data_IF_260901237038
#
_entry.id   IF_260901237038
#
_cell.length_a   1.000
_cell.length_b   1.000
_cell.length_c   1.000
_cell.angle_alpha   90.00
_cell.angle_beta   90.00
_cell.angle_gamma   90.00
#
_symmetry.space_group_name_H-M   'P 1'
#
loop_
_entity.id
_entity.type
_entity.pdbx_description
1 polymer ?
#
# COMPACT_ATOMS: atom_id res chain seq x y z
N UNK A 1 -31.71 -51.08 77.18
CA UNK A 1 -30.14 -49.95 77.32
C UNK A 1 -29.31 -50.09 75.73
N UNK A 2 -30.27 -49.42 74.88
CA UNK A 2 -28.88 -49.65 73.69
C UNK A 2 -28.35 -48.06 73.45
N UNK A 3 -27.15 -48.20 72.98
CA UNK A 3 -26.18 -47.96 72.52
C UNK A 3 -25.92 -47.59 70.84
N UNK A 4 -25.92 -47.05 70.30
CA UNK A 4 -26.28 -46.70 68.93
C UNK A 4 -24.68 -46.74 67.83
N UNK A 5 -24.75 -47.69 67.15
CA UNK A 5 -23.47 -47.82 66.18
C UNK A 5 -23.44 -46.53 65.26
N UNK A 6 -22.46 -45.83 64.98
CA UNK A 6 -21.77 -44.79 64.50
C UNK A 6 -21.89 -45.20 62.77
N UNK A 7 -22.51 -44.17 62.16
CA UNK A 7 -22.28 -45.16 60.36
C UNK A 7 -21.20 -43.88 60.33
N UNK A 8 -20.01 -44.75 59.35
CA UNK A 8 -18.81 -43.92 58.52
C UNK A 8 -19.25 -43.42 57.66
N UNK A 9 -19.71 -42.24 56.97
CA UNK A 9 -19.75 -41.91 56.02
C UNK A 9 -18.58 -41.65 55.08
N UNK A 10 -18.75 -42.59 54.18
CA UNK A 10 -18.23 -42.32 52.69
C UNK A 10 -17.59 -40.89 52.35
N UNK A 11 -16.50 -40.36 52.14
CA UNK A 11 -16.16 -38.96 51.46
C UNK A 11 -16.16 -39.46 50.47
N UNK A 12 -16.99 -39.08 49.09
CA UNK A 12 -16.62 -39.45 47.65
C UNK A 12 -15.95 -38.27 47.09
N UNK A 13 -14.43 -38.32 47.20
CA UNK A 13 -13.99 -37.22 45.79
C UNK A 13 -14.01 -37.41 45.23
N UNK A 14 -14.62 -36.46 44.31
CA UNK A 14 -15.20 -36.28 43.26
C UNK A 14 -13.93 -35.05 42.72
N UNK A 15 -13.37 -35.95 41.38
CA UNK A 15 -12.23 -35.48 41.40
C UNK A 15 -13.29 -34.55 39.80
N UNK A 16 -13.18 -33.17 40.09
CA UNK A 16 -13.42 -32.14 39.02
C UNK A 16 -12.20 -32.13 38.08
N UNK A 17 -12.28 -32.47 37.04
CA UNK A 17 -11.80 -31.90 35.71
C UNK A 17 -11.98 -30.58 35.33
N UNK A 18 -11.54 -29.40 35.70
CA UNK A 18 -12.01 -28.23 35.42
C UNK A 18 -11.39 -27.69 34.04
N UNK A 19 -11.79 -28.50 33.03
CA UNK A 19 -10.94 -28.09 31.57
C UNK A 19 -11.01 -27.00 31.20
N UNK A 20 -9.67 -26.38 31.52
CA UNK A 20 -9.36 -25.04 30.94
C UNK A 20 -9.73 -25.08 29.75
N UNK A 21 -10.57 -24.81 28.88
CA UNK A 21 -10.94 -24.41 27.77
C UNK A 21 -10.09 -22.70 27.59
N UNK A 22 -8.91 -23.18 27.19
CA UNK A 22 -8.77 -21.36 26.73
C UNK A 22 -9.57 -20.95 25.66
N UNK A 23 -10.09 -20.12 26.19
CA UNK A 23 -10.87 -19.33 25.31
C UNK A 23 -9.95 -18.48 24.76
N UNK A 24 -9.18 -18.61 23.58
CA UNK A 24 -8.23 -17.54 22.91
C UNK A 24 -9.49 -16.50 22.88
N UNK A 25 -8.90 -15.03 22.99
CA UNK A 25 -10.34 -13.95 22.36
C UNK A 25 -10.50 -14.52 20.81
N UNK A 26 -11.45 -14.42 20.79
CA UNK A 26 -11.92 -14.45 19.33
C UNK A 26 -11.89 -12.50 19.36
N UNK A 27 -10.70 -11.92 19.09
CA UNK A 27 -10.60 -11.14 18.21
C UNK A 27 -10.98 -11.09 16.89
N UNK A 28 -12.58 -10.67 16.98
CA UNK A 28 -12.85 -10.44 15.51
C UNK A 28 -11.59 -9.52 14.57
N UNK A 29 -10.45 -9.82 13.94
CA UNK A 29 -9.06 -9.65 13.51
C UNK A 29 -9.83 -8.42 12.98
N UNK A 30 -9.23 -7.22 13.77
CA UNK A 30 -9.68 -6.18 12.67
C UNK A 30 -9.07 -5.56 11.72
N UNK A 31 -9.50 -5.12 10.73
CA UNK A 31 -9.02 -4.41 9.56
C UNK A 31 -8.34 -3.73 9.68
N UNK A 32 -6.90 -3.64 9.01
CA UNK A 32 -5.92 -1.94 9.69
C UNK A 32 -4.65 -2.82 10.35
N UNK A 33 -4.68 -4.02 11.01
CA UNK A 33 -3.51 -4.76 11.73
C UNK A 33 -2.31 -5.60 11.09
N UNK A 34 -1.70 -5.92 11.53
CA UNK A 34 -0.79 -6.87 10.69
C UNK A 34 -1.07 -8.04 10.21
N UNK A 35 -1.89 -8.54 10.74
CA UNK A 35 -1.94 -9.90 10.42
C UNK A 35 -3.27 -9.81 9.42
N UNK A 36 -4.37 -8.50 9.25
CA UNK A 36 -4.87 -8.05 8.23
C UNK A 36 -5.05 -6.83 7.73
N UNK A 37 -3.46 -6.63 6.55
CA UNK A 37 -3.44 -5.17 6.05
C UNK A 37 -4.47 -4.72 5.75
N UNK A 38 -4.37 -3.12 5.81
CA UNK A 38 -5.41 -2.22 5.22
C UNK A 38 -7.00 -1.91 5.43
N UNK A 39 -7.53 -0.88 5.11
CA UNK A 39 -9.26 -0.84 5.58
C UNK A 39 -10.08 -1.98 5.09
N UNK A 40 -11.23 -2.55 5.68
CA UNK A 40 -11.87 -2.89 4.83
C UNK A 40 -11.82 -2.81 3.56
N UNK A 41 -12.86 -1.64 3.27
CA UNK A 41 -12.83 -0.88 1.86
C UNK A 41 -11.49 -0.76 1.13
N UNK A 42 -10.68 -1.06 1.48
CA UNK A 42 -9.23 -1.29 0.73
C UNK A 42 -9.55 -1.71 -0.88
N UNK A 43 -8.79 -1.61 -1.89
CA UNK A 43 -9.30 -3.05 -2.67
C UNK A 43 -8.17 -3.95 -2.57
N UNK A 44 -7.37 -4.39 -1.98
CA UNK A 44 -6.68 -5.56 -1.49
C UNK A 44 -8.10 -6.34 -0.81
N UNK A 45 -8.66 -5.78 0.10
CA UNK A 45 -9.47 -6.49 0.92
C UNK A 45 -10.98 -6.78 0.24
N UNK A 46 -11.57 -6.21 -1.39
CA UNK A 46 -12.19 -5.98 -1.96
C UNK A 46 -12.41 -7.10 -3.02
N UNK A 47 -13.57 -7.43 -3.69
CA UNK A 47 -13.73 -7.88 -4.52
C UNK A 47 -15.17 -7.57 -5.61
N UNK A 48 -14.66 -7.30 -6.83
CA UNK A 48 -15.63 -7.04 -8.01
C UNK A 48 -17.01 -8.12 -7.85
N UNK A 49 -18.30 -7.70 -8.04
CA UNK A 49 -19.27 -8.25 -8.36
C UNK A 49 -19.79 -8.11 -9.64
N UNK A 50 -19.81 -9.31 -10.35
CA UNK A 50 -20.67 -9.43 -12.02
C UNK A 50 -19.04 -8.60 -12.64
N UNK A 51 -17.61 -8.97 -12.66
CA UNK A 51 -16.78 -8.62 -13.46
C UNK A 51 -16.87 -8.68 -14.93
N UNK A 52 -16.84 -7.53 -15.89
CA UNK A 52 -16.28 -7.60 -16.73
C UNK A 52 -15.05 -7.53 -17.19
N UNK A 53 -14.74 -8.68 -18.26
CA UNK A 53 -13.15 -8.99 -18.74
C UNK A 53 -13.26 -8.79 -20.03
N UNK A 54 -11.86 -8.32 -20.80
CA UNK A 54 -11.24 -8.15 -21.54
C UNK A 54 -10.68 -9.82 -21.66
N UNK A 55 -10.00 -9.45 -23.61
CA UNK A 55 -9.88 -11.06 -24.13
C UNK A 55 -8.63 -11.18 -24.31
N UNK A 56 -7.68 -10.10 -23.48
CA UNK A 56 -6.31 -10.32 -23.76
C UNK A 56 -5.69 -11.96 -22.44
N UNK A 57 -4.99 -12.79 -23.81
CA UNK A 57 -4.52 -13.86 -22.68
C UNK A 57 -2.92 -13.54 -22.40
N UNK A 58 -2.88 -13.73 -21.16
CA UNK A 58 -1.18 -13.25 -20.52
C UNK A 58 -0.31 -14.54 -21.75
N UNK A 59 0.25 -13.88 -22.44
CA UNK A 59 1.29 -14.96 -23.01
C UNK A 59 2.42 -15.91 -21.82
N UNK A 60 2.52 -16.97 -22.64
CA UNK A 60 3.53 -18.16 -22.41
C UNK A 60 4.81 -17.15 -22.65
N UNK A 61 6.29 -17.27 -22.05
CA UNK A 61 7.08 -17.31 -22.08
C UNK A 61 8.49 -17.84 -21.80
N UNK A 62 9.64 -17.36 -21.42
CA UNK A 62 10.81 -18.12 -21.14
C UNK A 62 10.54 -19.37 -20.24
N UNK A 63 9.47 -19.23 -18.97
CA UNK A 63 9.50 -20.17 -18.06
C UNK A 63 7.82 -20.20 -17.88
N UNK A 64 7.76 -21.00 -16.93
CA UNK A 64 6.57 -21.27 -16.17
C UNK A 64 5.92 -20.53 -14.91
N UNK A 65 4.80 -20.15 -15.37
CA UNK A 65 4.13 -19.13 -14.28
C UNK A 65 4.55 -19.85 -12.31
N UNK A 66 4.84 -18.74 -11.88
CA UNK A 66 4.88 -19.39 -10.22
C UNK A 66 4.32 -19.02 -9.52
N UNK A 67 4.78 -19.29 -8.13
CA UNK A 67 3.81 -19.02 -7.04
C UNK A 67 5.49 -18.78 -6.19
N UNK A 68 5.56 -17.60 -5.62
CA UNK A 68 7.32 -17.32 -5.10
C UNK A 68 6.89 -17.20 -3.22
N UNK A 69 7.83 -17.48 -1.97
CA UNK A 69 7.85 -17.32 -1.08
C UNK A 69 9.41 -17.41 -0.64
N UNK A 70 9.94 -17.15 -1.23
CA UNK A 70 11.82 -16.95 -1.34
C UNK A 70 12.50 -16.18 -1.64
N UNK A 71 14.11 -15.88 -2.17
CA UNK A 71 15.12 -15.32 -2.57
C UNK A 71 14.17 -13.99 -3.32
N UNK A 72 12.95 -14.22 -4.35
CA UNK A 72 12.42 -13.14 -5.04
C UNK A 72 10.64 -12.28 -4.50
N UNK A 73 10.67 -13.28 -2.89
CA UNK A 73 9.35 -12.57 -2.60
C UNK A 73 10.08 -11.38 -0.74
N UNK A 74 9.15 -11.08 -0.42
CA UNK A 74 9.43 -10.46 1.03
C UNK A 74 8.89 -10.83 2.82
N UNK A 75 9.78 -10.72 3.25
CA UNK A 75 9.62 -10.83 4.49
C UNK A 75 8.78 -9.69 5.31
N UNK A 76 7.77 -9.47 6.55
CA UNK A 76 6.94 -8.62 6.67
C UNK A 76 7.25 -9.18 8.32
N UNK A 77 7.85 -7.69 9.15
CA UNK A 77 7.98 -8.24 10.72
C UNK A 77 7.03 -6.82 11.26
N UNK A 78 6.95 -7.19 12.17
CA UNK A 78 5.87 -6.98 13.20
C UNK A 78 7.07 -6.35 14.31
N UNK A 79 6.55 -4.89 14.57
CA UNK A 79 7.13 -4.06 15.59
C UNK A 79 6.57 -4.31 17.07
N UNK A 80 7.40 -4.09 17.93
CA UNK A 80 7.01 -4.08 19.33
C UNK A 80 7.30 -2.56 19.92
N UNK A 81 6.40 -1.78 21.16
CA UNK A 81 6.76 -0.75 21.44
C UNK A 81 7.87 -0.83 21.73
N UNK A 82 8.69 -1.95 22.62
CA UNK A 82 9.96 -2.26 23.16
C UNK A 82 10.85 -2.00 22.24
N UNK A 83 10.83 -2.28 20.85
CA UNK A 83 11.89 -2.71 19.60
C UNK A 83 12.67 -1.69 19.54
N UNK A 84 14.17 -1.12 19.83
CA UNK A 84 14.73 -0.21 19.93
C UNK A 84 14.32 0.31 18.46
N UNK A 85 15.52 1.89 18.35
CA UNK A 85 14.84 2.51 17.05
C UNK A 85 16.32 2.40 16.08
N UNK A 86 16.47 2.34 14.93
CA UNK A 86 17.12 2.25 14.19
C UNK A 86 17.57 2.97 12.97
N UNK A 87 17.97 3.55 12.45
CA UNK A 87 18.77 4.41 11.46
C UNK A 87 19.17 4.21 10.29
N UNK A 88 18.26 3.60 9.22
CA UNK A 88 18.39 3.24 7.91
C UNK A 88 19.50 4.65 7.27
N UNK A 89 20.63 4.15 6.35
CA UNK A 89 21.50 5.00 5.42
C UNK A 89 20.87 4.30 4.43
N UNK A 90 21.68 5.62 3.39
CA UNK A 90 22.18 5.15 2.54
C UNK A 90 22.76 4.19 1.86
N UNK A 91 22.60 3.03 0.67
CA UNK A 91 23.94 2.71 0.51
C UNK A 91 24.99 2.77 -0.12
N UNK A 92 26.13 2.52 0.27
CA UNK A 92 27.57 2.94 0.34
C UNK A 92 27.82 3.21 -1.02
N UNK A 93 28.15 4.12 -1.54
CA UNK A 93 28.64 4.92 -2.88
C UNK A 93 27.41 5.14 -3.38
N UNK A 94 26.40 5.59 -2.66
CA UNK A 94 25.19 5.85 -3.26
C UNK A 94 25.18 7.69 -2.82
N UNK A 95 24.14 8.33 -3.92
CA UNK A 95 23.47 9.61 -3.15
C UNK A 95 22.93 9.83 -1.87
N UNK A 96 22.58 8.63 -1.22
CA UNK A 96 21.87 8.45 0.14
C UNK A 96 20.89 7.89 -0.12
N UNK A 97 19.77 7.32 1.22
CA UNK A 97 18.88 6.89 1.33
C UNK A 97 18.03 7.79 0.27
N UNK A 98 17.20 7.11 -0.74
CA UNK A 98 16.18 7.87 -1.16
C UNK A 98 14.47 7.65 -0.29
N UNK A 99 13.99 8.73 0.30
CA UNK A 99 12.62 8.66 0.66
C UNK A 99 11.90 9.26 -0.64
N UNK A 100 10.96 8.28 -0.82
CA UNK A 100 10.41 8.51 -1.92
C UNK A 100 9.06 9.61 -1.33
N UNK A 101 8.36 9.75 -0.01
CA UNK A 101 7.29 10.64 0.05
C UNK A 101 7.68 12.02 -0.06
N UNK A 102 9.60 12.31 0.19
CA UNK A 102 9.61 13.68 0.17
C UNK A 102 10.17 13.99 -0.78
N UNK A 103 10.85 12.71 -1.91
CA UNK A 103 11.61 13.04 -2.84
C UNK A 103 13.01 13.77 -2.53
N UNK A 104 13.33 13.49 -1.74
CA UNK A 104 14.97 14.05 -0.92
C UNK A 104 15.69 12.51 -0.35
N UNK A 105 17.16 12.96 -0.36
CA UNK A 105 18.21 11.70 0.03
C UNK A 105 18.45 12.35 1.64
N UNK A 106 17.83 11.58 2.29
CA UNK A 106 18.65 11.62 3.79
C UNK A 106 18.40 10.64 4.59
N UNK A 107 18.68 10.24 5.70
CA UNK A 107 18.61 8.69 6.72
C UNK A 107 17.51 9.11 7.13
N UNK A 108 16.89 7.95 7.72
CA UNK A 108 15.91 7.39 8.26
C UNK A 108 15.79 6.86 9.09
N UNK A 109 15.12 6.87 10.11
CA UNK A 109 15.13 6.54 11.83
C UNK A 109 13.35 5.53 11.96
N UNK A 110 13.63 4.40 11.86
CA UNK A 110 12.57 4.24 12.26
C UNK A 110 12.48 3.43 13.75
N UNK A 111 11.32 3.91 14.28
CA UNK A 111 11.28 3.97 15.95
C UNK A 111 11.19 2.52 16.73
N UNK A 112 10.46 1.71 15.80
CA UNK A 112 10.45 0.74 16.42
C UNK A 112 11.32 -0.70 15.46
N UNK A 113 12.25 -1.27 15.35
CA UNK A 113 12.79 -1.68 14.79
C UNK A 113 13.30 -3.31 14.95
N UNK A 114 12.05 -4.27 14.79
CA UNK A 114 12.12 -5.70 15.57
C UNK A 114 13.66 -6.69 14.94
N UNK A 115 14.02 -7.21 16.51
CA UNK A 115 15.20 -8.02 16.00
C UNK A 115 14.86 -8.97 14.40
N UNK A 116 13.92 -9.29 14.47
CA UNK A 116 13.86 -10.43 12.87
C UNK A 116 14.02 -9.69 11.79
N UNK A 117 14.16 -8.74 11.81
CA UNK A 117 14.07 -7.67 10.59
C UNK A 117 15.23 -7.83 9.89
N UNK A 118 14.80 -8.36 8.62
CA UNK A 118 15.90 -9.11 7.47
C UNK A 118 15.27 -8.53 6.20
N UNK A 119 17.06 -8.14 5.48
CA UNK A 119 16.32 -8.17 3.93
C UNK A 119 15.80 -9.29 3.38
N UNK A 120 15.14 -9.43 2.09
CA UNK A 120 14.99 -10.49 1.07
C UNK A 120 16.21 -10.92 0.45
N UNK A 121 16.29 -11.76 0.09
CA UNK A 121 17.73 -13.10 -0.32
C UNK A 121 18.18 -12.37 -1.75
N UNK A 122 16.91 -11.96 -2.25
CA UNK A 122 17.36 -11.22 -3.59
C UNK A 122 17.71 -9.65 -3.96
N UNK A 123 18.23 -9.80 -5.13
CA UNK A 123 18.76 -8.51 -5.50
C UNK A 123 17.78 -6.72 -4.89
N UNK A 124 16.61 -7.10 -4.77
CA UNK A 124 15.60 -6.37 -4.63
C UNK A 124 15.69 -6.17 -2.87
N UNK A 125 16.13 -6.99 -2.24
CA UNK A 125 16.21 -6.71 -0.36
C UNK A 125 14.82 -5.70 0.10
N UNK A 126 13.92 -6.67 -0.30
CA UNK A 126 12.61 -5.79 -0.12
C UNK A 126 12.29 -6.19 1.57
N UNK A 127 11.94 -5.57 2.61
CA UNK A 127 11.54 -5.93 3.41
C UNK A 127 10.68 -5.00 3.96
N UNK A 128 9.42 -5.24 4.36
CA UNK A 128 8.34 -4.33 5.38
C UNK A 128 8.43 -4.36 6.90
N UNK A 129 8.41 -3.35 7.55
CA UNK A 129 8.24 -3.21 8.84
C UNK A 129 6.95 -3.11 8.95
N UNK A 130 5.95 -3.41 10.15
CA UNK A 130 4.78 -2.86 10.61
C UNK A 130 4.29 -2.60 12.25
N UNK A 131 4.70 -1.01 12.19
CA UNK A 131 4.53 -0.52 13.48
C UNK A 131 3.10 -0.75 13.89
N UNK A 132 2.24 -1.23 15.06
CA UNK A 132 0.96 -1.03 14.88
C UNK A 132 1.05 0.26 16.19
N UNK A 133 2.42 0.75 16.82
CA UNK A 133 1.96 1.94 17.69
C UNK A 133 2.34 3.23 16.99
N UNK A 134 2.49 3.58 15.55
CA UNK A 134 2.55 4.53 14.81
C UNK A 134 1.47 4.44 13.83
N UNK A 135 1.22 3.01 13.71
CA UNK A 135 0.03 2.94 12.08
C UNK A 135 0.78 2.45 11.24
N UNK A 136 2.08 2.80 11.32
CA UNK A 136 2.47 2.55 10.10
C UNK A 136 3.10 1.30 9.35
N UNK A 137 2.86 1.08 8.01
CA UNK A 137 4.39 -0.18 6.96
C UNK A 137 5.45 0.74 6.56
N UNK A 138 6.30 0.34 7.54
CA UNK A 138 7.37 1.33 6.96
C UNK A 138 8.34 0.25 5.65
N UNK A 139 8.12 1.07 4.40
CA UNK A 139 8.88 -0.38 3.07
C UNK A 139 10.10 0.20 2.54
N UNK A 140 10.68 -0.84 2.22
CA UNK A 140 12.38 -0.82 1.72
C UNK A 140 12.84 -1.49 0.56
N UNK A 141 13.58 -1.08 -0.09
CA UNK A 141 14.55 -1.68 -0.78
C UNK A 141 15.67 -1.74 -1.15
N UNK A 142 16.12 -2.56 -1.73
CA UNK A 142 17.67 -2.91 -1.54
C UNK A 142 18.06 -2.42 0.15
N UNK A 143 17.26 -3.39 1.23
CA UNK A 143 17.79 -3.30 2.36
C UNK A 143 18.92 -4.35 2.45
N UNK A 144 19.97 -3.48 2.96
CA UNK A 144 21.16 -4.73 3.50
C UNK A 144 21.47 -4.53 4.89
N UNK A 145 22.51 -5.45 5.64
CA UNK A 145 23.08 -4.87 6.66
C UNK A 145 24.37 -4.75 6.36
N UNK A 146 25.33 -4.49 6.74
CA UNK A 146 26.52 -3.81 6.38
C UNK A 146 27.27 -3.39 7.71
N UNK A 147 27.88 -5.02 8.32
CA UNK A 147 28.17 -4.83 9.26
C UNK A 147 27.07 -4.95 10.57
N UNK A 148 27.18 -3.66 11.64
CA UNK A 148 26.24 -3.48 12.33
C UNK A 148 25.13 -1.69 11.65
N UNK A 149 25.65 -1.41 10.53
CA UNK A 149 24.46 -0.50 10.14
C UNK A 149 23.24 -1.01 8.79
N UNK A 150 22.72 -1.03 8.96
CA UNK A 150 21.45 -0.89 7.83
C UNK A 150 21.65 0.07 6.87
N UNK A 151 21.64 -0.12 5.36
CA UNK A 151 21.53 0.16 4.29
C UNK A 151 20.12 0.03 3.31
N UNK A 152 19.56 0.89 2.50
CA UNK A 152 18.83 0.69 1.40
C UNK A 152 18.89 1.80 0.64
N UNK A 153 18.52 1.42 -0.58
CA UNK A 153 18.69 2.30 -1.54
C UNK A 153 17.10 3.38 -1.96
N UNK A 154 15.94 2.91 -1.04
CA UNK A 154 14.76 3.56 -0.72
C UNK A 154 14.05 3.10 0.25
N UNK A 155 13.30 4.11 0.68
CA UNK A 155 12.22 4.00 1.69
C UNK A 155 10.84 4.85 1.10
N UNK A 156 10.29 4.36 1.69
CA UNK A 156 8.63 4.36 1.88
C UNK A 156 7.59 4.10 2.78
N UNK A 157 6.71 4.70 2.76
CA UNK A 157 5.35 4.05 4.11
C UNK A 157 4.07 4.23 3.59
N UNK A 158 3.38 3.34 4.40
CA UNK A 158 1.77 3.57 3.99
C UNK A 158 1.60 3.58 5.41
N UNK A 159 0.23 3.90 5.55
CA UNK A 159 -0.91 3.35 7.03
C UNK A 159 -1.32 2.23 7.34
N UNK A 160 -1.22 1.57 8.08
CA UNK A 160 -1.40 -0.15 8.09
C UNK A 160 -3.07 0.14 7.90
N UNK A 161 -3.93 0.87 8.52
CA UNK A 161 -5.36 0.98 8.17
C UNK A 161 -5.93 1.94 7.14
N UNK A 162 -4.99 2.28 6.30
CA UNK A 162 -5.45 3.00 4.72
C UNK A 162 -5.30 2.26 4.19
N UNK A 163 -5.53 2.76 2.66
CA UNK A 163 -6.14 1.77 1.56
C UNK A 163 -4.90 0.91 1.09
N UNK A 164 -3.61 1.05 1.14
CA UNK A 164 -2.72 -0.03 1.32
C UNK A 164 -2.22 0.44 -1.02
N UNK A 165 -3.00 1.49 -0.93
CA UNK A 165 -2.60 2.02 -2.29
C UNK A 165 -2.09 3.35 -2.46
N UNK A 166 -1.35 3.77 -3.07
CA UNK A 166 -0.90 5.46 -3.32
C UNK A 166 -1.68 6.29 -3.52
N UNK A 167 -2.06 7.51 -3.44
CA UNK A 167 -2.87 8.52 -4.00
C UNK A 167 -2.16 9.43 -4.78
N UNK A 168 -2.82 10.30 -5.51
CA UNK A 168 -1.76 11.53 -6.38
C UNK A 168 -1.07 12.45 -5.65
N UNK A 169 -1.64 13.06 -4.18
CA UNK A 169 -0.85 13.48 -2.88
C UNK A 169 -0.23 12.93 -2.25
N UNK A 170 -0.06 11.26 -2.29
CA UNK A 170 0.78 10.36 -1.99
C UNK A 170 1.23 9.03 -2.67
N UNK A 171 2.13 9.84 -4.04
CA UNK A 171 2.26 9.03 -4.97
C UNK A 171 3.36 7.67 -4.49
N UNK A 172 3.72 7.62 -4.26
CA UNK A 172 4.52 6.47 -4.05
C UNK A 172 4.48 5.81 -2.37
N UNK A 173 3.53 4.96 -1.98
CA UNK A 173 3.46 4.80 -0.51
C UNK A 173 4.29 3.48 0.16
N UNK A 174 4.91 2.57 -1.23
CA UNK A 174 5.69 1.14 -0.86
C UNK A 174 6.56 0.92 -1.55
N UNK A 175 7.28 0.06 -1.11
CA UNK A 175 9.16 -0.56 -2.40
C UNK A 175 8.44 -1.39 -3.76
N UNK A 176 7.60 -1.43 -4.15
CA UNK A 176 7.50 -1.61 -5.25
C UNK A 176 7.22 -1.02 -6.21
N UNK A 177 7.21 -1.18 -7.93
CA UNK A 177 7.09 -0.85 -9.26
C UNK A 177 5.86 0.46 -9.00
N UNK A 178 4.45 -0.32 -8.69
CA UNK A 178 3.63 0.06 -8.97
C UNK A 178 2.49 1.47 -7.21
N UNK A 179 3.97 1.66 -6.61
CA UNK A 179 4.22 2.27 -5.32
C UNK A 179 3.21 2.01 -3.70
N UNK A 180 2.97 0.79 -4.13
CA UNK A 180 2.69 0.25 -3.32
C UNK A 180 3.59 -0.33 -1.68
N UNK A 181 3.56 -0.86 -0.43
CA UNK A 181 4.37 -2.41 -0.23
C UNK A 181 4.43 -3.09 -0.53
N UNK A 182 5.66 -3.71 -0.22
CA UNK A 182 6.00 -5.45 -0.49
C UNK A 182 4.74 -5.86 0.09
N UNK A 183 4.57 -5.64 1.34
CA UNK A 183 3.17 -6.46 1.65
C UNK A 183 1.71 -6.85 1.42
N UNK A 184 1.73 -5.91 0.33
CA UNK A 184 0.20 -5.55 0.13
C UNK A 184 0.21 -6.86 -0.89
N UNK A 185 -0.89 -7.72 -1.00
CA UNK A 185 -1.68 -8.51 -1.37
C UNK A 185 -0.53 -9.66 -1.73
N UNK A 186 0.19 -9.95 -0.49
CA UNK A 186 0.79 -11.35 -0.60
C UNK A 186 0.49 -12.45 0.39
N UNK A 187 0.39 -13.26 0.01
CA UNK A 187 -0.35 -14.58 0.74
C UNK A 187 0.50 -14.61 2.15
N UNK A 188 0.07 -14.68 3.41
CA UNK A 188 1.07 -14.15 4.57
C UNK A 188 1.07 -15.73 5.06
N UNK A 189 2.05 -15.85 5.78
CA UNK A 189 2.38 -17.04 6.60
C UNK A 189 1.59 -17.93 7.52
N UNK A 190 0.53 -16.94 8.08
CA UNK A 190 -0.55 -17.24 9.12
C UNK A 190 -1.34 -17.70 7.99
N UNK A 191 -1.92 -17.36 7.24
CA UNK A 191 -2.75 -17.38 6.54
C UNK A 191 -2.61 -18.92 5.64
N UNK A 192 -1.20 -18.78 4.91
CA UNK A 192 -1.12 -20.54 4.25
C UNK A 192 -0.97 -21.46 5.05
N UNK A 193 -0.65 -21.38 6.61
CA UNK A 193 -0.98 -22.25 7.24
C UNK A 193 -2.18 -22.69 7.60
N UNK A 194 -3.30 -21.73 7.71
CA UNK A 194 -4.47 -22.41 7.70
C UNK A 194 -5.14 -23.26 6.93
N UNK A 195 -4.59 -23.40 5.45
CA UNK A 195 -5.20 -23.84 4.73
C UNK A 195 -6.68 -24.00 4.17
N UNK A 196 -6.53 -22.58 3.78
CA UNK A 196 -8.25 -21.60 3.89
C UNK A 196 -8.66 -23.36 2.32
N UNK A 197 -10.18 -22.84 2.06
CA UNK A 197 -10.42 -22.91 0.63
C UNK A 197 -10.25 -21.62 -0.56
N UNK A 198 -10.26 -20.45 0.12
CA UNK A 198 -9.14 -19.69 -0.67
C UNK A 198 -9.21 -18.14 0.00
N UNK A 199 -7.85 -17.61 -0.22
CA UNK A 199 -7.62 -16.51 0.58
C UNK A 199 -7.94 -15.16 0.34
N UNK A 200 -8.57 -14.44 1.77
CA UNK A 200 -9.46 -13.69 1.69
C UNK A 200 -9.03 -12.20 1.66
N UNK A 201 -8.65 -12.03 0.40
CA UNK A 201 -7.90 -10.82 -0.26
C UNK A 201 -7.45 -11.08 -1.70
N UNK A 202 -7.19 -9.97 -2.23
CA UNK A 202 -6.59 -9.55 -3.49
C UNK A 202 -5.26 -10.07 -3.73
N UNK A 203 -4.75 -10.75 -4.62
CA UNK A 203 -3.27 -11.61 -4.66
C UNK A 203 -2.23 -10.13 -5.42
N UNK A 204 -1.28 -10.03 -4.47
CA UNK A 204 -0.22 -9.43 -5.57
C UNK A 204 0.80 -10.66 -6.82
N UNK A 205 0.66 -10.14 -8.15
CA UNK A 205 1.26 -10.61 -9.11
C UNK A 205 2.25 -9.78 -10.04
N UNK A 206 3.18 -10.27 -9.98
CA UNK A 206 3.92 -9.59 -11.07
C UNK A 206 3.90 -10.29 -12.62
N UNK A 207 3.93 -9.57 -13.72
CA UNK A 207 3.74 -9.99 -15.01
C UNK A 207 5.39 -9.87 -15.68
N UNK A 208 5.40 -10.34 -16.81
CA UNK A 208 6.83 -10.28 -18.23
C UNK A 208 6.25 -9.40 -18.51
N UNK A 209 7.32 -8.82 -19.31
CA UNK A 209 7.35 -7.59 -19.98
C UNK A 209 6.57 -8.03 -21.59
N UNK A 210 6.08 -9.24 -21.92
CA UNK A 210 5.13 -10.02 -22.80
C UNK A 210 4.03 -9.93 -22.63
N UNK A 211 3.87 -9.60 -21.04
CA UNK A 211 1.69 -9.36 -20.59
C UNK A 211 1.62 -8.14 -20.13
N UNK A 212 2.49 -7.24 -20.02
CA UNK A 212 2.74 -5.53 -19.56
C UNK A 212 3.05 -4.90 -20.45
N UNK A 213 1.67 -3.50 -20.35
CA UNK A 213 1.23 -2.65 -21.38
C UNK A 213 2.56 -1.89 -21.92
N UNK A 214 3.06 -0.98 -22.46
CA UNK A 214 4.00 -0.23 -22.59
C UNK A 214 2.92 1.33 -22.22
N UNK A 215 2.12 1.37 -22.67
CA UNK A 215 1.22 2.37 -23.03
C UNK A 215 -0.66 2.56 -22.98
N UNK A 216 -1.11 2.87 -21.64
CA UNK A 216 -0.05 3.43 -20.21
C UNK A 216 0.54 2.25 -19.97
N UNK A 217 1.58 2.21 -18.81
CA UNK A 217 2.39 1.46 -18.30
C UNK A 217 1.75 1.26 -16.98
N UNK A 218 1.05 2.26 -16.25
CA UNK A 218 -0.01 2.13 -15.06
C UNK A 218 -1.33 2.61 -15.27
N UNK A 219 -2.40 1.53 -14.66
CA UNK A 219 -3.77 2.58 -14.26
C UNK A 219 -4.40 2.46 -12.70
N UNK A 220 -5.38 3.10 -12.28
CA UNK A 220 -5.87 3.25 -10.86
C UNK A 220 -5.73 1.41 -10.50
N UNK A 221 -5.27 1.67 -9.65
CA UNK A 221 -5.08 2.51 -8.28
C UNK A 221 -3.37 2.52 -7.95
N UNK A 222 -3.04 2.27 -9.16
CA UNK A 222 -1.35 2.07 -9.37
C UNK A 222 -0.44 3.79 -9.64
N UNK A 223 -0.14 4.26 -8.92
CA UNK A 223 0.28 5.47 -9.48
C UNK A 223 1.67 5.83 -9.92
N UNK A 224 2.34 4.66 -10.41
CA UNK A 224 3.69 4.52 -10.79
C UNK A 224 3.89 3.39 -11.31
N UNK A 225 4.85 3.20 -12.44
CA UNK A 225 5.27 1.73 -12.93
C UNK A 225 6.52 1.34 -13.06
N UNK A 226 6.87 0.15 -13.37
CA UNK A 226 8.82 0.33 -13.76
C UNK A 226 9.02 1.86 -14.89
N UNK A 227 10.44 2.38 -14.10
CA UNK A 227 10.74 3.08 -15.24
C UNK A 227 11.16 3.34 -16.68
N UNK A 228 11.34 1.71 -16.93
CA UNK A 228 11.60 1.02 -18.25
C UNK A 228 10.41 0.56 -19.13
N UNK A 229 9.08 0.76 -18.61
CA UNK A 229 7.97 0.01 -19.15
C UNK A 229 7.60 0.39 -20.60
N UNK A 230 8.03 1.94 -20.85
CA UNK A 230 7.71 2.66 -22.25
C UNK A 230 8.60 1.53 -22.74
N UNK A 231 9.43 1.25 -22.54
CA UNK A 231 10.37 0.32 -23.74
C UNK A 231 10.83 -0.88 -23.47
N UNK A 232 10.25 -1.80 -22.58
CA UNK A 232 10.77 -3.12 -22.33
C UNK A 232 9.20 -3.74 -22.57
N UNK A 233 8.06 -3.10 -21.78
CA UNK A 233 6.83 -3.92 -21.74
C UNK A 233 6.43 -3.69 -23.93
N UNK A 234 5.67 -5.14 -23.90
CA UNK A 234 5.33 -5.55 -25.35
C UNK A 234 3.63 -6.03 -25.20
N UNK A 235 3.12 -6.48 -23.99
CA UNK A 235 1.90 -6.74 -23.77
C UNK A 235 0.46 -5.79 -23.55
N UNK A 236 -0.30 -6.00 -23.25
CA UNK A 236 -1.86 -4.77 -22.94
C UNK A 236 -2.15 -4.83 -21.53
N UNK A 237 -1.74 -5.66 -20.66
CA UNK A 237 -1.90 -5.19 -18.94
C UNK A 237 -0.92 -4.19 -18.71
N UNK A 238 -1.77 -2.88 -17.79
CA UNK A 238 -1.14 -2.05 -17.19
C UNK A 238 -0.61 -2.46 -16.12
N UNK A 239 0.35 -2.23 -15.36
CA UNK A 239 0.81 -2.40 -13.83
C UNK A 239 -0.64 -1.34 -13.02
N UNK A 240 -1.10 -1.78 -11.85
CA UNK A 240 -2.31 -1.77 -11.21
C UNK A 240 -3.29 -2.32 -11.83
N UNK A 241 -3.49 -2.90 -12.41
CA UNK A 241 -4.64 -3.63 -13.22
C UNK A 241 -4.72 -4.91 -12.55
N UNK A 242 -6.36 -5.30 -12.08
CA UNK A 242 -6.83 -6.11 -11.43
C UNK A 242 -7.22 -7.66 -12.58
N UNK A 243 -6.61 -8.55 -12.51
CA UNK A 243 -6.48 -9.69 -13.56
C UNK A 243 -7.30 -10.74 -12.63
N UNK A 244 -8.51 -11.58 -12.70
CA UNK A 244 -9.12 -12.61 -12.77
C UNK A 244 -9.44 -13.93 -13.34
N UNK A 245 -9.49 -14.78 -12.97
CA UNK A 245 -10.07 -15.91 -13.80
C UNK A 245 -11.89 -16.11 -13.69
N UNK A 246 -12.42 -16.28 -14.88
CA UNK A 246 -13.83 -16.19 -15.12
C UNK A 246 -14.37 -17.03 -14.10
N UNK A 247 -15.67 -16.37 -13.62
CA UNK A 247 -16.53 -17.32 -13.21
C UNK A 247 -16.54 -18.82 -13.85
N UNK A 248 -16.49 -19.39 -14.62
CA UNK A 248 -16.85 -20.67 -15.15
C UNK A 248 -15.40 -21.25 -15.32
N UNK A 249 -14.30 -20.64 -15.07
CA UNK A 249 -13.33 -21.52 -14.91
C UNK A 249 -13.16 -22.78 -13.83
N UNK A 250 -12.74 -24.11 -14.31
CA UNK A 250 -13.24 -24.96 -13.49
C UNK A 250 -12.32 -25.05 -12.65
N UNK A 251 -12.19 -24.98 -11.87
CA UNK A 251 -10.76 -25.30 -10.51
C UNK A 251 -11.06 -26.65 -10.31
N UNK A 252 -11.83 -27.35 -10.58
CA UNK A 252 -11.98 -28.78 -10.12
C UNK A 252 -11.54 -30.14 -10.57
N UNK A 253 -10.48 -29.14 -11.99
CA UNK A 253 -9.60 -29.93 -13.13
C UNK A 253 -7.98 -29.73 -12.16
N UNK A 254 -7.89 -29.37 -11.31
CA UNK A 254 -6.46 -28.96 -10.66
C UNK A 254 -6.26 -29.53 -9.53
N UNK A 255 -5.55 -30.74 -9.81
CA UNK A 255 -4.85 -31.82 -9.08
C UNK A 255 -4.25 -31.25 -7.06
N UNK A 256 -3.32 -30.47 -7.21
CA UNK A 256 -2.79 -29.39 -6.35
C UNK A 256 -3.61 -28.67 -5.53
N UNK A 257 -3.67 -29.22 -4.00
CA UNK A 257 -4.75 -28.26 -3.14
C UNK A 257 -4.22 -26.84 -3.26
N UNK A 258 -2.91 -26.51 -3.39
CA UNK A 258 -2.30 -25.06 -3.08
C UNK A 258 -2.47 -24.13 -4.33
N UNK A 259 -2.57 -24.83 -5.59
CA UNK A 259 -2.48 -24.36 -6.73
C UNK A 259 -4.18 -24.21 -7.05
N UNK A 260 -5.08 -24.63 -6.71
CA UNK A 260 -6.69 -24.95 -6.44
C UNK A 260 -6.69 -23.53 -5.61
N UNK A 261 -6.21 -23.97 -4.49
CA UNK A 261 -6.22 -22.66 -3.77
C UNK A 261 -6.12 -21.28 -3.71
N UNK A 262 -5.33 -21.23 -4.75
CA UNK A 262 -4.89 -19.96 -5.53
C UNK A 262 -5.75 -19.77 -6.74
N UNK A 263 -6.22 -20.27 -7.29
CA UNK A 263 -7.10 -20.57 -8.92
C UNK A 263 -8.91 -20.16 -8.04
N UNK A 264 -8.81 -20.88 -6.76
CA UNK A 264 -10.28 -19.84 -6.25
C UNK A 264 -10.03 -18.45 -5.99
N UNK A 265 -8.73 -18.04 -4.68
CA UNK A 265 -9.01 -16.99 -4.99
C UNK A 265 -8.94 -16.04 -5.87
N UNK A 266 -7.91 -16.01 -7.38
CA UNK A 266 -8.07 -15.55 -8.26
C UNK A 266 -9.54 -15.59 -8.87
N UNK A 267 -10.47 -16.34 -8.85
CA UNK A 267 -11.68 -16.49 -9.12
C UNK A 267 -12.79 -15.26 -8.21
N UNK A 268 -12.27 -15.26 -6.98
CA UNK A 268 -13.19 -14.37 -6.04
C UNK A 268 -12.78 -13.28 -5.58
N UNK A 269 -11.21 -12.78 -5.58
CA UNK A 269 -10.77 -12.06 -5.54
C UNK A 269 -9.64 -11.16 -6.55
N UNK A 270 -8.88 -12.04 -7.60
CA UNK A 270 -8.12 -11.99 -8.49
C UNK A 270 -7.10 -11.96 -7.72
N UNK A 271 -6.16 -11.16 -8.76
CA UNK A 271 -4.75 -10.34 -8.57
C UNK A 271 -4.83 -9.24 -9.14
N UNK A 272 -3.74 -8.04 -8.44
CA UNK A 272 -3.34 -6.65 -8.99
C UNK A 272 -1.92 -6.93 -9.39
N UNK A 273 -1.52 -6.28 -10.89
CA UNK A 273 -0.62 -6.02 -11.07
C UNK A 273 0.51 -5.14 -10.49
N UNK A 274 1.36 -5.91 -9.51
CA UNK A 274 2.44 -4.74 -8.86
C UNK A 274 3.88 -4.20 -9.33
N UNK A 275 3.82 -5.20 -10.23
CA UNK A 275 5.37 -5.24 -10.45
C UNK A 275 5.94 -5.95 -12.04
N UNK A 276 6.99 -5.72 -12.66
CA UNK A 276 7.45 -6.27 -13.93
C UNK A 276 8.33 -7.77 -13.15
N UNK A 277 8.57 -8.54 -14.12
CA UNK A 277 9.67 -9.74 -13.89
C UNK A 277 10.24 -10.33 -15.30
N UNK A 278 11.23 -11.26 -15.66
CA UNK A 278 11.92 -11.65 -16.78
C UNK A 278 11.23 -13.25 -17.07
N UNK A 279 10.74 -13.28 -18.18
CA UNK A 279 10.63 -14.30 -18.83
C UNK A 279 9.36 -15.48 -18.25
N UNK A 280 8.53 -15.03 -16.78
CA UNK A 280 7.78 -15.81 -15.60
C UNK A 280 6.10 -15.24 -16.69
N UNK A 281 5.56 -16.31 -16.86
CA UNK A 281 4.05 -15.36 -17.70
C UNK A 281 3.21 -14.22 -16.31
N UNK A 282 3.48 -15.29 -15.24
CA UNK A 282 3.41 -14.37 -13.88
C UNK A 282 3.97 -15.14 -12.37
N UNK A 283 3.97 -14.25 -11.80
CA UNK A 283 4.26 -14.50 -10.21
C UNK A 283 3.67 -14.04 -9.08
N UNK A 284 2.97 -14.93 -8.39
CA UNK A 284 2.37 -14.66 -7.40
C UNK A 284 3.33 -14.98 -6.22
N UNK A 285 3.33 -13.50 -5.59
CA UNK A 285 3.71 -13.43 -4.15
C UNK A 285 3.40 -13.96 -2.53
N UNK A 286 4.13 -14.53 -1.70
CA UNK A 286 3.71 -15.32 -0.84
C UNK A 286 4.75 -14.71 0.45
N UNK A 287 4.65 -14.94 1.63
CA UNK A 287 5.51 -14.36 2.42
C UNK A 287 6.97 -15.27 2.91
N UNK A 288 8.26 -14.90 3.31
CA UNK A 288 8.94 -15.45 3.28
C UNK A 288 9.28 -16.99 4.04
N UNK A 289 8.89 -17.92 3.48
CA UNK A 289 8.73 -18.82 4.74
C UNK A 289 7.09 -19.38 5.01
N UNK A 290 6.61 -18.72 4.40
CA UNK A 290 5.11 -19.24 3.84
C UNK A 290 5.40 -20.61 3.85
N UNK A 291 4.00 -21.78 3.58
CA UNK A 291 3.75 -22.84 3.04
C UNK A 291 3.38 -23.06 1.91
N UNK A 292 2.94 -21.56 1.15
CA UNK A 292 2.13 -21.79 -0.03
C UNK A 292 2.82 -21.52 -1.30
N UNK A 293 3.73 -22.51 -1.02
CA UNK A 293 4.65 -22.62 -2.22
C UNK A 293 4.65 -23.69 -3.03
N UNK A 294 3.64 -24.48 -4.05
CA UNK A 294 2.82 -25.23 -4.43
C UNK A 294 3.87 -26.38 -4.69
N UNK A 295 5.20 -26.26 -4.92
CA UNK A 295 5.92 -27.12 -5.76
C UNK A 295 7.43 -26.65 -3.98
N UNK A 296 7.24 -27.34 -3.00
CA UNK A 296 8.03 -26.86 -1.74
C UNK A 296 9.37 -27.89 -2.06
N UNK A 297 9.50 -29.13 -2.95
CA UNK A 297 10.07 -29.75 -3.06
C UNK A 297 11.39 -29.71 -4.39
N UNK A 298 11.20 -28.62 -5.10
CA UNK A 298 11.56 -27.79 -6.44
C UNK A 298 10.51 -28.32 -7.35
N UNK A 299 11.15 -28.42 -8.77
CA UNK A 299 10.07 -28.43 -9.97
C UNK A 299 9.22 -29.67 -9.70
N UNK A 300 7.82 -29.17 -10.41
CA UNK A 300 6.75 -30.53 -10.37
C UNK A 300 6.18 -30.09 -11.62
N UNK A 301 6.09 -31.01 -12.96
CA UNK A 301 5.54 -30.76 -13.37
C UNK A 301 3.67 -30.47 -13.70
N UNK A 302 2.96 -31.40 -12.83
CA UNK A 302 1.24 -31.21 -12.47
C UNK A 302 1.69 -29.46 -12.27
N UNK A 303 2.00 -29.22 -11.15
CA UNK A 303 1.69 -27.78 -10.51
C UNK A 303 2.76 -26.95 -11.72
N UNK A 304 3.19 -27.17 -12.83
CA UNK A 304 3.69 -26.52 -13.84
C UNK A 304 2.59 -26.02 -14.70
N UNK A 305 2.30 -27.27 -15.22
CA UNK A 305 0.64 -27.40 -16.25
C UNK A 305 -0.40 -26.62 -15.67
N UNK A 306 -0.71 -26.94 -14.10
CA UNK A 306 -1.72 -26.62 -14.07
C UNK A 306 -1.41 -24.85 -13.76
N UNK A 307 -0.90 -24.47 -13.40
CA UNK A 307 -0.23 -22.51 -13.33
C UNK A 307 -0.68 -22.47 -14.88
N UNK A 308 -0.25 -23.29 -15.72
CA UNK A 308 0.07 -22.81 -16.98
C UNK A 308 -1.54 -22.70 -17.99
N UNK A 309 -2.53 -23.37 -16.85
CA UNK A 309 -3.88 -23.71 -17.24
C UNK A 309 -4.88 -21.65 -16.89
N UNK A 310 -4.09 -22.10 -15.48
CA UNK A 310 -4.60 -20.69 -14.84
C UNK A 310 -4.03 -19.60 -15.82
N UNK A 311 -2.44 -18.81 -15.95
CA UNK A 311 -2.34 -18.42 -17.07
C UNK A 311 -3.48 -18.08 -18.21
N UNK A 312 -3.71 -19.15 -18.93
CA UNK A 312 -4.64 -19.11 -20.14
C UNK A 312 -5.68 -18.89 -20.03
N UNK A 313 -6.43 -18.97 -18.50
CA UNK A 313 -7.51 -18.55 -18.06
C UNK A 313 -7.65 -17.06 -17.39
N UNK A 314 -6.76 -16.36 -16.87
CA UNK A 314 -6.60 -15.02 -16.25
C UNK A 314 -7.00 -14.10 -17.55
N UNK A 315 -8.06 -13.07 -17.38
CA UNK A 315 -8.14 -12.18 -18.20
C UNK A 315 -8.20 -10.53 -16.95
N UNK A 316 -7.86 -9.34 -17.50
CA UNK A 316 -7.98 -8.19 -17.04
C UNK A 316 -9.27 -8.01 -17.07
N UNK A 317 -9.70 -7.38 -15.68
CA UNK A 317 -11.12 -6.73 -15.52
C UNK A 317 -10.82 -5.56 -15.85
N UNK A 318 -11.86 -4.56 -16.64
CA UNK A 318 -12.13 -3.68 -17.18
C UNK A 318 -13.26 -2.71 -16.89
N UNK A 319 -14.52 -3.63 -16.09
CA UNK A 319 -15.47 -2.64 -15.25
C UNK A 319 -15.96 -3.91 -14.34
N UNK A 320 -16.36 -3.75 -13.31
CA UNK A 320 -17.60 -4.25 -12.57
C UNK A 320 -18.63 -3.62 -12.29
N UNK A 321 -19.71 -4.25 -12.03
CA UNK A 321 -21.29 -3.68 -12.02
C UNK A 321 -21.50 -3.25 -10.14
N UNK A 322 -20.29 -3.66 -9.41
CA UNK A 322 -20.18 -2.90 -7.72
C UNK A 322 -18.94 -4.13 -7.28
N UNK A 323 -18.84 -3.92 -6.18
CA UNK A 323 -17.84 -4.00 -4.89
C UNK A 323 -18.24 -4.22 -4.11
N UNK A 324 -17.98 -5.61 -3.32
CA UNK A 324 -17.49 -5.77 -2.07
C UNK A 324 -16.93 -5.44 -0.84
N UNK A 325 -16.58 -5.15 0.00
CA UNK A 325 -15.39 -4.96 0.91
C UNK A 325 -15.14 -5.89 1.91
N UNK A 326 -14.26 -5.64 2.54
CA UNK A 326 -13.94 -6.99 3.31
C UNK A 326 -15.01 -7.24 4.44
N UNK A 327 -15.80 -6.45 4.87
CA UNK A 327 -16.79 -6.59 5.71
C UNK A 327 -18.14 -7.26 5.39
N UNK A 328 -18.11 -7.21 3.87
CA UNK A 328 -19.14 -8.01 3.33
C UNK A 328 -20.07 -6.90 2.60
N UNK A 329 -19.64 -5.35 2.70
CA UNK A 329 -21.03 -4.55 2.54
C UNK A 329 -20.59 -4.04 0.60
N UNK A 330 -21.56 -3.78 0.56
CA UNK A 330 -21.49 -2.93 -1.23
C UNK A 330 -20.89 -1.76 -1.19
N UNK A 331 -19.85 -1.46 -1.67
CA UNK A 331 -19.27 -0.28 -1.50
C UNK A 331 -18.60 0.21 -3.32
N UNK A 332 -18.67 1.48 -3.61
CA UNK A 332 -17.87 1.97 -4.87
C UNK A 332 -16.00 2.60 -4.55
N UNK A 333 -15.02 1.84 -4.93
CA UNK A 333 -14.27 2.07 -4.82
C UNK A 333 -13.73 3.41 -5.10
N UNK A 334 -13.36 4.51 -4.22
CA UNK A 334 -13.38 5.88 -4.14
C UNK A 334 -12.10 5.95 -5.15
N UNK A 335 -12.29 6.47 -6.37
CA UNK A 335 -11.62 7.72 -7.09
C UNK A 335 -11.07 9.06 -6.87
N UNK A 336 -11.92 10.07 -6.07
CA UNK A 336 -11.69 11.08 -5.50
C UNK A 336 -10.99 11.12 -4.53
N UNK A 337 -9.55 10.80 -5.12
CA UNK A 337 -8.52 11.07 -4.48
C UNK A 337 -8.20 12.18 -3.81
N UNK A 338 -6.64 12.42 -2.63
CA UNK A 338 -6.39 13.92 -2.94
C UNK A 338 -5.19 14.23 -4.31
N UNK A 339 -5.87 15.03 -4.45
CA UNK A 339 -5.00 15.49 -5.46
C UNK A 339 -3.73 16.59 -5.08
N UNK A 340 -3.85 17.04 -4.01
CA UNK A 340 -2.89 17.76 -3.30
C UNK A 340 -1.72 17.30 -2.20
N UNK A 341 -0.44 17.68 -2.67
CA UNK A 341 0.82 17.06 -2.64
C UNK A 341 1.58 18.19 -1.16
N UNK A 342 1.85 18.49 -0.16
CA UNK A 342 2.77 19.13 0.48
C UNK A 342 4.16 19.01 0.62
N UNK A 343 4.41 18.06 -0.46
CA UNK A 343 6.19 17.82 -0.63
C UNK A 343 6.56 18.99 -1.39
N UNK A 344 7.59 19.48 -1.49
CA UNK A 344 8.79 19.99 -2.31
C UNK A 344 9.23 21.22 -1.51
N UNK A 345 10.29 22.26 -1.99
CA UNK A 345 11.37 22.84 -1.53
C UNK A 345 10.34 24.28 -1.25
N UNK A 346 10.34 24.00 0.29
CA UNK A 346 9.38 25.11 0.85
C UNK A 346 10.59 26.42 1.34
N UNK A 347 10.25 27.45 0.84
CA UNK A 347 11.43 28.65 1.03
C UNK A 347 10.53 29.65 2.03
N UNK A 348 11.17 30.80 3.15
CA UNK A 348 10.89 31.39 3.95
C UNK A 348 10.18 32.47 2.92
N UNK A 349 8.88 33.06 3.69
CA UNK A 349 8.49 34.36 3.19
C UNK A 349 8.59 35.58 3.99
N UNK A 350 8.50 35.34 4.99
CA UNK A 350 8.20 36.29 6.22
C UNK A 350 8.55 35.44 7.94
N UNK A 351 8.31 36.07 9.01
CA UNK A 351 8.84 35.71 9.93
C UNK A 351 10.12 35.17 10.37
N UNK A 352 10.28 34.14 11.95
CA UNK A 352 11.81 33.67 12.05
C UNK A 352 12.00 31.95 11.94
N UNK A 353 10.88 31.37 11.64
CA UNK A 353 11.24 30.19 11.69
C UNK A 353 10.44 29.20 10.06
N UNK A 354 11.48 28.38 9.93
CA UNK A 354 10.92 27.99 8.66
C UNK A 354 10.10 26.63 8.88
N UNK A 355 9.11 26.45 8.15
CA UNK A 355 8.06 25.27 8.36
C UNK A 355 8.89 24.34 7.33
N UNK A 356 8.67 23.10 8.32
CA UNK A 356 9.41 21.85 6.76
C UNK A 356 7.95 20.90 6.61
N UNK A 357 8.70 20.09 5.31
CA UNK A 357 7.27 19.29 5.12
C UNK A 357 8.23 18.12 6.49
N UNK A 358 6.45 17.76 7.02
CA UNK A 358 6.69 16.05 7.70
C UNK A 358 6.19 14.98 7.00
N UNK A 359 6.73 14.43 6.86
CA UNK A 359 6.35 12.64 5.87
C UNK A 359 5.57 12.43 6.41
N UNK A 360 5.01 11.84 7.78
CA UNK A 360 3.89 11.19 8.14
C UNK A 360 2.62 12.24 8.58
N UNK A 361 2.84 13.29 8.90
CA UNK A 361 1.89 14.40 8.80
C UNK A 361 0.76 14.70 7.27
N UNK A 362 1.98 14.60 6.87
CA UNK A 362 1.78 14.93 5.12
C UNK A 362 1.05 16.68 5.32
N UNK A 363 2.03 16.77 6.15
CA UNK A 363 1.93 18.72 6.38
C UNK A 363 3.41 19.30 6.24
N UNK A 364 3.08 20.91 6.45
CA UNK A 364 4.47 21.68 6.75
C UNK A 364 3.98 21.74 7.77
N UNK A 365 5.14 21.51 9.20
CA UNK A 365 5.27 21.38 10.20
C UNK A 365 6.37 22.89 11.22
N UNK A 366 5.56 23.52 11.44
CA UNK A 366 6.30 24.77 12.38
C UNK A 366 6.72 24.87 13.85
N UNK A 367 8.30 24.84 14.10
CA UNK A 367 7.99 24.78 15.60
C UNK A 367 7.39 25.77 16.38
N UNK A 368 7.30 26.06 17.46
CA UNK A 368 6.43 27.23 17.95
C UNK A 368 7.06 28.64 17.76
N UNK A 369 6.40 29.82 17.52
CA UNK A 369 6.45 30.95 17.19
C UNK A 369 6.29 31.76 17.71
N UNK A 370 6.90 33.30 18.27
CA UNK A 370 5.85 34.43 18.84
C UNK A 370 5.50 35.06 18.10
N UNK A 371 5.62 35.11 16.39
CA UNK A 371 4.77 35.16 15.24
C UNK A 371 4.64 34.57 14.41
N UNK A 372 4.03 35.06 13.56
CA UNK A 372 3.15 34.29 12.48
C UNK A 372 4.62 34.11 11.47
N UNK A 373 4.76 32.74 11.20
CA UNK A 373 6.19 32.48 10.08
C UNK A 373 5.04 32.16 8.64
N UNK A 374 5.50 32.50 7.55
CA UNK A 374 4.85 31.76 5.97
C UNK A 374 6.48 31.20 5.64
N UNK A 375 5.88 30.28 4.52
CA UNK A 375 6.68 29.89 3.42
C UNK A 375 5.36 29.16 2.45
N UNK A 376 6.29 29.09 1.22
CA UNK A 376 5.95 29.28 0.01
C UNK A 376 6.50 27.80 -0.79
N UNK A 377 5.88 27.36 -1.23
CA UNK A 377 6.38 25.86 -2.41
C UNK A 377 6.24 26.45 -3.63
N UNK A 378 6.81 26.63 -4.91
CA UNK A 378 6.91 27.08 -6.29
C UNK A 378 7.12 26.21 -7.10
N UNK A 379 7.41 24.96 -6.99
CA UNK A 379 8.34 24.17 -7.46
C UNK A 379 7.40 23.17 -8.31
N UNK A 380 5.70 23.04 -8.71
CA UNK A 380 5.01 22.90 -9.32
C UNK A 380 4.14 21.26 -8.83
N UNK A 381 5.11 21.18 -7.60
CA UNK A 381 5.01 20.26 -7.10
C UNK A 381 4.10 19.70 -6.10
N UNK A 382 2.90 20.23 -5.91
CA UNK A 382 1.71 20.81 -5.29
C UNK A 382 0.79 19.77 -5.48
N UNK A 383 1.29 19.17 -7.05
CA UNK A 383 0.49 18.42 -7.74
C UNK A 383 1.31 16.96 -8.32
N UNK A 384 1.30 15.96 -8.14
CA UNK A 384 1.81 14.81 -8.80
C UNK A 384 1.54 14.73 -10.17
N UNK A 385 2.31 14.42 -11.27
CA UNK A 385 1.98 13.37 -12.73
C UNK A 385 1.21 12.24 -13.25
N UNK A 386 1.06 11.73 -12.24
CA UNK A 386 0.10 10.64 -11.55
C UNK A 386 -1.32 10.70 -13.18
N UNK A 387 -0.83 9.46 -14.10
CA UNK A 387 -1.46 9.95 -15.68
C UNK A 387 -3.10 10.45 -15.75
N UNK A 388 -3.62 9.25 -14.46
CA UNK A 388 -5.33 8.96 -14.69
C UNK A 388 -5.99 9.88 -13.75
N UNK A 389 -5.01 10.97 -13.32
CA UNK A 389 -5.20 11.93 -11.82
C UNK A 389 -5.26 13.34 -12.04
N UNK A 390 -4.71 13.63 -13.36
CA UNK A 390 -5.01 15.08 -13.87
C UNK A 390 -6.05 16.14 -13.61
N UNK A 391 -5.59 17.42 -13.34
CA UNK A 391 -7.39 17.81 -13.07
C UNK A 391 -8.05 17.98 -14.51
N UNK A 392 -9.08 17.96 -14.81
CA UNK A 392 -9.95 18.19 -15.88
C UNK A 392 -10.46 19.76 -16.07
N UNK A 393 -10.23 20.22 -17.20
CA UNK A 393 -10.98 21.26 -17.31
C UNK A 393 -12.36 21.33 -17.22
N UNK A 394 -12.29 22.79 -17.02
CA UNK A 394 -14.18 23.06 -16.83
C UNK A 394 -14.54 22.01 -15.38
N UNK A 395 -14.40 21.27 -14.99
CA UNK A 395 -14.55 20.31 -13.65
C UNK A 395 -14.42 21.43 -12.29
N UNK A 396 -15.20 21.05 -11.63
CA UNK A 396 -15.03 21.61 -10.08
C UNK A 396 -14.49 21.13 -9.07
N UNK A 397 -13.26 21.56 -8.23
CA UNK A 397 -12.55 21.18 -7.04
C UNK A 397 -12.39 22.10 -5.74
N UNK A 398 -12.79 21.45 -4.64
CA UNK A 398 -12.35 21.56 -3.63
C UNK A 398 -11.56 21.72 -3.04
N UNK A 399 -10.72 22.78 -2.81
CA UNK A 399 -9.34 22.72 -2.00
C UNK A 399 -9.80 22.97 -0.15
N UNK A 400 -9.72 21.96 0.53
CA UNK A 400 -10.15 22.19 1.95
C UNK A 400 -8.24 21.80 3.08
N UNK A 401 -8.74 23.24 3.62
CA UNK A 401 -7.33 23.09 5.04
C UNK A 401 -7.79 22.13 5.58
N UNK A 402 -6.80 21.46 6.17
CA UNK A 402 -6.36 20.87 7.19
C UNK A 402 -5.27 20.85 8.07
N UNK A 403 -5.64 22.06 9.28
CA UNK A 403 -3.79 22.64 10.45
C UNK A 403 -4.68 22.81 11.63
N UNK A 404 -3.64 23.21 12.42
CA UNK A 404 -3.66 22.83 13.63
C UNK A 404 -3.25 24.51 13.94
N UNK A 405 -3.77 24.78 15.05
CA UNK A 405 -3.16 25.28 15.94
C UNK A 405 -2.93 27.42 15.30
N UNK A 406 -3.75 27.67 14.65
CA UNK A 406 -3.83 28.57 13.94
C UNK A 406 -3.48 28.75 12.50
N UNK A 407 -2.72 27.55 12.00
CA UNK A 407 -2.32 27.20 10.77
C UNK A 407 -3.13 27.53 9.45
N UNK A 408 -2.62 28.31 8.54
CA UNK A 408 -3.24 28.48 7.41
C UNK A 408 -2.84 28.20 6.16
N UNK A 409 -3.61 27.71 5.00
CA UNK A 409 -3.28 26.88 3.83
C UNK A 409 -3.85 27.97 2.56
N UNK A 410 -3.06 28.36 1.39
CA UNK A 410 -3.28 28.91 0.28
C UNK A 410 -2.77 28.64 -0.55
N UNK A 411 -3.55 28.21 -1.58
CA UNK A 411 -2.94 27.47 -3.12
C UNK A 411 -3.57 28.86 -4.05
N UNK A 412 -3.04 29.24 -5.01
CA UNK A 412 -2.78 29.82 -5.81
C UNK A 412 -2.13 28.73 -7.38
N UNK A 413 -3.30 29.45 -8.13
CA UNK A 413 -3.02 28.42 -10.14
C UNK A 413 -2.83 29.50 -10.71
N UNK A 414 -1.68 29.71 -11.55
CA UNK A 414 -1.36 30.18 -12.36
C UNK A 414 -0.84 29.83 -13.74
N UNK A 415 -1.65 30.01 -14.78
CA UNK A 415 -1.80 29.18 -15.97
C UNK A 415 -0.56 30.21 -17.03
N UNK A 416 0.13 29.06 -17.07
CA UNK A 416 1.48 29.90 -17.89
C UNK A 416 0.98 30.30 -19.26
N UNK A 417 -0.07 29.38 -19.64
CA UNK A 417 -0.31 29.76 -21.76
C UNK A 417 -1.13 31.27 -21.46
N UNK A 418 -1.86 31.55 -20.24
CA UNK A 418 -2.70 32.83 -20.04
C UNK A 418 -1.90 34.21 -19.85
N UNK A 419 -0.68 33.26 -18.93
CA UNK A 419 0.26 34.62 -18.05
C UNK A 419 -0.70 35.30 -16.87
N UNK A 420 -1.84 34.38 -16.20
CA UNK A 420 -2.17 34.98 -15.10
C UNK A 420 -2.45 33.95 -14.39
N UNK A 421 -2.89 34.44 -12.72
CA UNK A 421 -3.30 33.48 -11.93
C UNK A 421 -5.27 33.40 -12.19
N UNK A 422 -5.43 32.08 -12.91
CA UNK A 422 -6.93 31.77 -12.43
C UNK A 422 -7.72 31.32 -11.46
N UNK A 423 -6.95 31.05 -9.89
CA UNK A 423 -7.43 30.93 -9.11
C UNK A 423 -6.27 31.31 -7.93
N UNK A 424 -7.47 31.79 -6.68
CA UNK A 424 -6.37 31.45 -5.44
C UNK A 424 -7.70 31.64 -4.51
N UNK A 425 -6.91 30.66 -3.75
CA UNK A 425 -7.80 30.22 -2.45
C UNK A 425 -8.17 31.53 -1.60
N UNK A 426 -7.10 32.28 -1.49
CA UNK A 426 -6.92 33.07 0.14
C UNK A 426 -6.38 32.24 1.20
N UNK A 427 -6.41 32.79 2.24
CA UNK A 427 -6.00 31.61 3.16
C UNK A 427 -6.76 31.69 4.27
N UNK A 428 -7.03 29.90 3.81
CA UNK A 428 -8.22 28.69 4.67
C UNK A 428 -7.86 28.31 6.21
N UNK A 429 -8.62 28.64 6.93
CA UNK A 429 -8.10 28.01 8.11
C UNK A 429 -8.59 26.76 8.75
N UNK A 430 -8.48 26.16 9.21
CA UNK A 430 -8.31 24.37 9.46
C UNK A 430 -10.20 24.45 9.56
N UNK A 431 -10.31 23.52 8.22
CA UNK A 431 -11.73 22.88 7.97
C UNK A 431 -12.44 24.29 6.92
N UNK A 432 -12.28 24.85 6.63
CA UNK A 432 -12.11 25.72 5.55
C UNK A 432 -11.92 25.68 4.16
N UNK A 433 -12.81 25.69 3.07
CA UNK A 433 -13.16 24.81 2.08
C UNK A 433 -13.51 26.20 0.72
N UNK A 434 -12.67 25.84 0.05
CA UNK A 434 -13.26 27.10 -1.11
C UNK A 434 -13.50 25.99 -2.93
N UNK A 435 -14.27 25.92 -3.10
CA UNK A 435 -14.57 25.40 -4.67
C UNK A 435 -14.40 26.32 -5.85
N UNK A 436 -13.77 26.17 -6.77
CA UNK A 436 -13.49 26.51 -7.81
C UNK A 436 -13.59 25.81 -9.52
N UNK A 437 -13.62 26.31 -10.29
CA UNK A 437 -13.57 25.54 -11.58
C UNK A 437 -12.12 25.77 -12.44
N UNK A 438 -11.68 23.98 -12.24
CA UNK A 438 -10.76 24.18 -13.23
C UNK A 438 -10.23 24.99 -14.56
N UNK A 439 -9.29 26.01 -14.61
CA UNK A 439 -9.69 26.88 -15.94
C UNK A 439 -8.10 27.13 -16.48
N UNK A 440 -7.26 26.39 -15.42
CA UNK A 440 -5.44 26.54 -16.11
C UNK A 440 -5.48 25.35 -17.64
N UNK A 441 -4.67 25.39 -18.81
CA UNK A 441 -4.16 24.64 -19.59
C UNK A 441 -2.82 24.21 -19.15
N UNK A 442 -1.91 25.08 -18.81
CA UNK A 442 -0.19 24.65 -18.35
C UNK A 442 -0.32 25.58 -16.54
N UNK A 443 -1.45 24.71 -16.08
CA UNK A 443 -0.75 25.08 -14.41
C UNK A 443 0.19 24.89 -13.61
N UNK A 444 0.72 26.20 -13.45
CA UNK A 444 1.79 26.36 -12.46
C UNK A 444 1.22 26.51 -10.66
N UNK A 445 1.39 25.66 -9.82
CA UNK A 445 0.94 25.87 -8.54
C UNK A 445 1.72 26.72 -7.46
N UNK A 446 1.22 27.11 -6.55
CA UNK A 446 2.18 28.06 -5.59
C UNK A 446 1.40 27.86 -4.72
N UNK A 447 1.76 26.80 -3.31
CA UNK A 447 1.34 26.78 -2.16
C UNK A 447 1.83 27.43 -0.61
N UNK A 448 1.04 27.93 -0.35
CA UNK A 448 1.97 28.48 0.71
C UNK A 448 1.11 28.02 2.02
N UNK A 449 2.06 28.12 3.28
CA UNK A 449 1.51 27.80 4.21
C UNK A 449 2.04 28.73 5.46
N UNK A 450 1.25 29.44 6.41
CA UNK A 450 1.22 29.92 7.69
C UNK A 450 1.38 29.72 9.08
N UNK A 451 2.31 29.69 9.81
CA UNK A 451 2.34 29.20 11.18
C UNK A 451 0.93 29.66 12.06
N UNK A 452 0.30 29.41 12.68
CA UNK A 452 0.15 30.41 14.40
C UNK A 452 0.98 30.57 15.17
N UNK A 453 0.66 30.92 16.21
CA UNK A 453 1.37 31.63 17.40
C UNK A 453 1.40 30.83 18.75
N UNK A 454 2.50 30.52 18.95
CA UNK A 454 2.65 30.05 20.44
C UNK A 454 2.85 28.94 20.75
N UNK A 455 1.95 28.09 19.68
CA UNK A 455 2.28 26.22 19.69
C UNK A 455 2.76 25.98 18.26
N UNK A 456 3.77 24.93 18.23
CA UNK A 456 3.68 24.23 17.23
C UNK A 456 2.50 23.98 15.62
N UNK A 457 2.40 24.17 14.95
CA UNK A 457 1.56 24.63 14.18
C UNK A 457 1.83 23.61 12.54
N UNK A 458 0.77 22.94 12.41
CA UNK A 458 1.26 21.61 10.91
C UNK A 458 -0.05 22.62 10.08
N UNK A 459 0.10 22.62 8.63
CA UNK A 459 -0.64 23.06 7.51
C UNK A 459 -0.54 22.02 7.07
N UNK A 460 -1.40 21.63 6.38
CA UNK A 460 -1.47 20.48 4.90
C UNK A 460 -3.17 20.83 4.13
N UNK A 461 -3.68 19.83 3.04
CA UNK A 461 -4.70 20.65 2.46
C UNK A 461 -5.42 19.21 1.94
N UNK A 462 -6.57 19.29 1.63
CA UNK A 462 -6.93 18.04 0.29
C UNK A 462 -7.96 18.76 -0.75
N UNK A 463 -7.31 18.21 -1.66
CA UNK A 463 -7.73 18.81 -3.36
C UNK A 463 -8.66 17.80 -3.79
N UNK A 464 -9.74 17.82 -3.59
CA UNK A 464 -10.68 16.84 -4.57
C UNK A 464 -11.55 17.46 -5.68
N UNK A 465 -11.69 16.85 -6.41
CA UNK A 465 -12.86 16.66 -7.66
C UNK A 465 -14.55 17.18 -6.77
N UNK A 466 -14.80 18.18 -6.68
CA UNK A 466 -16.15 18.24 -6.03
C UNK A 466 -17.00 17.48 -6.75
N UNK A 467 -18.71 16.90 -6.75
CA UNK A 467 -19.36 15.96 -6.93
C UNK A 467 -20.28 17.46 -7.31
#
# INVERSE_FOLDING_TARGET
>A
MQRPQKTLRRLQLTLAMTALLSTSPTWAQEWGSYLKPFAADSLWNSRPVNPVFDNFVIPTDTYFPAVTNNTYSTGIFLASPDDPPVTVKGLTGSKGLFNTDDENYHDVTIPHWPAAARAAPGTDGHADIVDPTTGIVHSLFKLKQEGTQWTAAMYAWTKIDGRGWPEPGHYYQGARATGVPAAAGIIRTHEAAQKPEYYKHALAMSLSYSGLSPNPAYVFPATSADTYAATRNKGSIPEGSLVMLPPDFDTSRISNAEVRRIAETLKRYGAYIVDANIGTPFVIYAEIGSDANPSPSGWNNTVANELQSVRAGLRRVISAESWVDGNGNKFTPNQNLNLLSMRGNWTQQSGSVLGKFSSWDQAVVFPATSSVSEVVNYSNRGMNAVTWAKPVMGASYTLTARTTNGGKLRMSIYDQLAGKVVFDSGYLANGESKTFTWNANSPRLALYAQSGVGNSTAVGGQLLKAN
#
